data_IF_121378646145
#
_entry.id   IF_121378646145
#
_cell.length_a   1.000
_cell.length_b   1.000
_cell.length_c   1.000
_cell.angle_alpha   90.00
_cell.angle_beta   90.00
_cell.angle_gamma   90.00
#
_symmetry.space_group_name_H-M   'P 1'
#
loop_
_entity.id
_entity.type
_entity.pdbx_description
1 polymer ?
#
# COMPACT_ATOMS: atom_id res chain seq x y z
N UNK A 1 45.23 18.58 -4.94
CA UNK A 1 45.45 17.49 -3.51
C UNK A 1 44.19 17.77 -2.79
N UNK A 2 43.66 16.88 -2.71
CA UNK A 2 43.88 15.49 -2.87
C UNK A 2 42.37 14.93 -2.30
N UNK A 3 41.38 14.36 -2.86
CA UNK A 3 41.19 12.89 -4.03
C UNK A 3 42.17 11.80 -3.08
N UNK A 4 41.60 11.60 -1.68
CA UNK A 4 42.07 10.64 -1.39
C UNK A 4 41.15 9.77 -0.43
N UNK A 5 40.10 9.58 -1.06
CA UNK A 5 39.05 8.45 0.13
C UNK A 5 38.32 8.03 -0.99
N UNK A 6 39.21 7.28 -1.99
CA UNK A 6 38.80 6.48 -2.92
C UNK A 6 39.35 5.36 -2.91
N UNK A 7 37.52 4.76 -2.96
CA UNK A 7 37.92 3.27 -3.16
C UNK A 7 38.29 2.31 -2.00
N UNK A 8 37.41 2.35 -1.23
CA UNK A 8 37.15 0.30 -1.01
C UNK A 8 35.87 -0.02 -0.39
N UNK A 9 35.42 -1.15 -0.98
CA UNK A 9 33.45 -0.88 -1.27
C UNK A 9 32.92 -1.11 -1.98
N UNK A 10 33.16 -0.52 -3.27
CA UNK A 10 32.43 -1.46 -4.32
C UNK A 10 33.04 -3.15 -4.71
N UNK A 11 31.98 -3.84 -4.49
CA UNK A 11 32.77 -5.57 -5.29
C UNK A 11 32.50 -6.58 -4.04
N UNK A 12 31.23 -6.38 -3.25
CA UNK A 12 31.41 -7.97 -2.65
C UNK A 12 29.64 -8.54 -2.18
N UNK A 13 28.71 -7.95 -3.10
CA UNK A 13 27.14 -8.29 -2.40
C UNK A 13 26.59 -8.63 -3.80
N UNK A 14 27.29 -9.27 -5.22
CA UNK A 14 26.42 -10.14 -6.12
C UNK A 14 27.07 -11.09 -6.19
N UNK A 15 26.39 -12.45 -5.68
CA UNK A 15 27.27 -13.90 -6.07
C UNK A 15 27.64 -14.19 -4.98
N UNK A 16 26.19 -15.02 -3.80
CA UNK A 16 26.39 -16.13 -3.19
C UNK A 16 25.01 -16.73 -3.38
N UNK A 17 24.66 -17.21 -4.02
CA UNK A 17 24.12 -18.08 -4.62
C UNK A 17 25.40 -19.37 -4.24
N UNK A 18 24.66 -20.39 -3.61
CA UNK A 18 25.83 -21.30 -3.37
C UNK A 18 26.14 -21.31 -2.03
N UNK A 19 25.68 -21.33 -0.81
CA UNK A 19 26.71 -22.14 0.35
C UNK A 19 25.31 -22.24 1.12
N UNK A 20 24.25 -23.03 1.06
CA UNK A 20 23.44 -23.31 2.00
C UNK A 20 24.33 -24.57 2.58
N UNK A 21 25.14 -24.58 3.68
CA UNK A 21 25.98 -25.62 4.54
C UNK A 21 26.86 -25.33 5.55
N UNK A 22 25.55 -24.32 6.65
CA UNK A 22 26.49 -24.30 8.06
C UNK A 22 25.07 -24.70 9.00
N UNK A 23 24.99 -26.20 8.87
CA UNK A 23 23.87 -26.86 10.38
C UNK A 23 24.49 -26.29 11.42
N UNK A 24 23.54 -25.33 11.55
CA UNK A 24 23.42 -25.04 13.47
C UNK A 24 21.91 -24.61 13.47
N UNK A 25 20.45 -24.81 13.39
CA UNK A 25 19.12 -24.07 13.75
C UNK A 25 18.46 -23.51 12.68
N UNK A 26 18.34 -25.04 12.39
CA UNK A 26 16.99 -24.56 11.58
C UNK A 26 15.40 -25.23 11.40
N UNK A 27 15.46 -24.59 12.94
CA UNK A 27 14.01 -24.98 13.24
C UNK A 27 13.25 -23.66 13.38
N UNK A 28 13.98 -22.76 13.87
CA UNK A 28 13.26 -21.47 13.98
C UNK A 28 12.89 -20.01 12.89
N UNK A 29 13.44 -20.20 11.92
CA UNK A 29 13.58 -19.51 10.51
C UNK A 29 12.57 -19.65 9.90
N UNK A 30 12.28 -21.26 9.80
CA UNK A 30 10.59 -21.58 8.83
C UNK A 30 9.51 -21.42 9.25
N UNK A 31 9.28 -21.52 11.00
CA UNK A 31 8.41 -21.43 11.02
C UNK A 31 7.81 -20.06 11.25
N UNK A 32 8.57 -18.97 11.58
CA UNK A 32 8.50 -17.58 11.80
C UNK A 32 7.86 -17.59 10.91
N UNK A 33 8.23 -17.58 9.53
CA UNK A 33 7.64 -17.62 7.93
C UNK A 33 5.93 -18.26 7.74
N UNK A 34 6.46 -19.65 8.64
CA UNK A 34 5.12 -20.04 7.99
C UNK A 34 3.64 -20.26 9.29
N UNK A 35 4.32 -19.80 10.24
CA UNK A 35 2.90 -19.41 11.32
C UNK A 35 2.71 -17.70 11.89
N UNK A 36 4.07 -16.86 11.85
CA UNK A 36 3.61 -15.44 11.42
C UNK A 36 2.79 -14.31 11.09
N UNK A 37 2.53 -15.35 9.69
CA UNK A 37 1.03 -14.71 8.70
C UNK A 37 0.29 -14.90 9.33
N UNK A 38 -0.14 -15.80 10.11
CA UNK A 38 -2.08 -16.84 10.41
C UNK A 38 -2.69 -15.45 10.93
N UNK A 39 -2.08 -14.46 11.83
CA UNK A 39 -3.02 -13.13 11.76
C UNK A 39 -3.61 -12.21 10.80
N UNK A 40 -3.15 -12.08 9.91
CA UNK A 40 -3.41 -11.77 8.37
C UNK A 40 -4.84 -12.48 7.70
N UNK A 41 -4.33 -14.13 8.06
CA UNK A 41 -5.73 -14.84 6.75
C UNK A 41 -7.07 -14.46 8.22
N UNK A 42 -6.75 -14.18 9.74
CA UNK A 42 -8.24 -14.46 10.50
C UNK A 42 -8.67 -13.00 10.78
N UNK A 43 -7.72 -12.32 10.56
CA UNK A 43 -7.97 -10.09 10.94
C UNK A 43 -9.06 -9.84 9.96
N UNK A 44 -10.28 -9.14 10.58
CA UNK A 44 -11.51 -8.61 9.91
C UNK A 44 -10.51 -7.16 9.31
N UNK A 45 -10.17 -7.17 8.19
CA UNK A 45 -9.73 -5.60 7.74
C UNK A 45 -10.66 -5.23 7.38
N UNK A 46 -10.63 -3.64 7.26
CA UNK A 46 -11.46 -2.64 6.80
C UNK A 46 -12.86 -2.75 7.79
N UNK A 47 -13.47 -3.61 8.59
CA UNK A 47 -14.40 -4.06 9.49
C UNK A 47 -15.02 -2.70 9.52
N UNK A 48 -14.58 -1.28 9.77
CA UNK A 48 -15.63 -0.43 10.20
C UNK A 48 -15.39 0.79 9.50
N UNK A 49 -14.87 0.63 7.90
CA UNK A 49 -14.33 1.47 6.92
C UNK A 49 -15.23 2.42 6.59
N UNK A 50 -16.75 1.78 6.69
CA UNK A 50 -17.99 2.95 6.07
C UNK A 50 -18.47 3.83 7.53
N UNK A 51 -17.60 3.65 8.77
CA UNK A 51 -17.72 4.64 9.65
C UNK A 51 -16.61 5.91 10.02
N UNK A 52 -15.61 5.71 9.05
CA UNK A 52 -14.39 7.13 8.70
C UNK A 52 -15.25 8.65 8.63
N UNK A 53 -15.61 9.23 9.45
CA UNK A 53 -15.94 10.69 9.01
C UNK A 53 -14.93 11.81 8.73
N UNK A 54 -13.81 11.64 8.88
CA UNK A 54 -12.72 12.22 8.23
C UNK A 54 -12.88 11.85 6.75
N UNK A 55 -11.88 13.07 5.92
CA UNK A 55 -12.24 12.90 4.67
C UNK A 55 -11.24 11.48 4.44
N UNK A 56 -11.23 10.91 3.29
CA UNK A 56 -10.88 10.18 2.78
C UNK A 56 -10.24 10.17 0.84
N UNK A 57 -8.92 9.93 0.75
CA UNK A 57 -8.60 10.51 -0.61
C UNK A 57 -7.95 8.49 -1.05
N UNK A 58 -8.07 8.09 -2.27
CA UNK A 58 -7.50 7.06 -2.06
C UNK A 58 -7.25 6.96 -3.70
N UNK A 59 -5.99 6.80 -3.80
CA UNK A 59 -5.23 7.27 -5.32
C UNK A 59 -4.86 5.63 -6.14
N UNK A 60 -4.98 5.49 -6.86
CA UNK A 60 -5.00 4.53 -7.69
C UNK A 60 -4.36 4.40 -9.02
N UNK A 61 -3.33 3.83 -9.60
CA UNK A 61 -2.93 4.02 -11.20
C UNK A 61 -4.12 2.78 -11.77
N UNK A 62 -4.24 3.41 -12.86
CA UNK A 62 -5.13 2.55 -13.82
C UNK A 62 -5.09 1.42 -14.26
N UNK A 63 -3.68 1.16 -14.53
CA UNK A 63 -3.43 0.01 -15.22
C UNK A 63 -2.39 -0.99 -14.09
N UNK A 64 -2.90 -0.32 -12.71
CA UNK A 64 -2.18 -1.27 -11.78
C UNK A 64 -2.92 -2.44 -11.38
N UNK A 65 -2.22 -3.46 -11.29
CA UNK A 65 -3.00 -5.10 -11.18
C UNK A 65 -3.75 -4.74 -9.41
N UNK A 66 -3.29 -3.82 -8.44
CA UNK A 66 -3.90 -4.18 -7.25
C UNK A 66 -5.23 -3.13 -7.59
N UNK A 67 -5.59 -2.16 -8.55
CA UNK A 67 -6.70 -1.46 -8.43
C UNK A 67 -8.12 -1.71 -7.85
N UNK A 68 -8.51 -2.74 -8.30
CA UNK A 68 -9.72 -3.57 -7.82
C UNK A 68 -9.61 -3.22 -6.14
N UNK A 69 -8.53 -3.65 -5.16
CA UNK A 69 -8.27 -3.28 -3.95
C UNK A 69 -8.51 -1.87 -3.69
N UNK A 70 -8.32 -0.95 -4.16
CA UNK A 70 -8.65 0.28 -3.84
C UNK A 70 -10.30 0.83 -4.15
N UNK A 71 -10.88 0.30 -5.24
CA UNK A 71 -12.23 0.47 -5.84
C UNK A 71 -12.63 -0.11 -5.11
N UNK A 72 -12.89 -1.57 -4.49
CA UNK A 72 -13.27 -2.16 -3.47
C UNK A 72 -13.23 -1.63 -1.63
N UNK A 73 -12.36 -1.04 -1.76
CA UNK A 73 -12.45 -0.26 -0.28
C UNK A 73 -13.38 1.14 -0.30
N UNK A 74 -13.05 1.98 -1.56
CA UNK A 74 -14.02 2.80 -1.70
C UNK A 74 -15.44 2.73 -1.41
N UNK A 75 -15.95 1.94 -2.51
CA UNK A 75 -17.12 1.17 -2.55
C UNK A 75 -17.65 0.66 -1.00
N UNK A 76 -16.68 -0.12 -0.44
CA UNK A 76 -17.29 -0.42 0.96
C UNK A 76 -17.26 0.52 1.90
N UNK A 77 -16.72 1.72 1.89
CA UNK A 77 -16.18 2.61 2.86
C UNK A 77 -17.83 3.43 2.45
N UNK A 78 -18.11 3.72 1.55
CA UNK A 78 -19.61 4.50 0.98
C UNK A 78 -20.44 3.64 1.04
N UNK A 79 -20.76 2.10 0.81
CA UNK A 79 -22.41 1.72 0.82
C UNK A 79 -22.17 0.86 1.95
N UNK A 80 -21.31 0.86 3.12
CA UNK A 80 -21.36 -0.14 4.06
C UNK A 80 -21.75 -1.53 3.97
N UNK A 81 -21.76 -2.04 2.55
CA UNK A 81 -21.43 -3.35 2.40
C UNK A 81 -20.17 -4.15 1.71
N UNK A 82 -19.71 -4.73 2.19
CA UNK A 82 -18.28 -5.56 1.64
C UNK A 82 -18.93 -6.87 0.98
N UNK A 83 -17.69 -7.01 0.01
CA UNK A 83 -18.27 -8.53 -0.70
C UNK A 83 -18.10 -9.33 0.15
N UNK A 84 -18.50 -10.53 0.11
CA UNK A 84 -17.60 -11.61 0.64
C UNK A 84 -18.61 -11.91 2.14
N UNK A 85 -18.88 -10.65 2.58
CA UNK A 85 -19.33 -10.52 4.10
C UNK A 85 -20.92 -10.61 4.00
N UNK A 86 -21.90 -11.65 5.27
CA UNK A 86 -22.63 -11.83 5.05
C UNK A 86 -23.87 -10.02 5.80
N UNK A 87 -23.36 -9.28 6.46
CA UNK A 87 -24.15 -8.39 7.50
C UNK A 87 -23.86 -7.56 6.16
N UNK A 88 -24.46 -6.52 6.34
CA UNK A 88 -24.79 -4.59 5.71
C UNK A 88 -24.80 -3.94 6.71
N UNK A 89 -23.82 -2.78 6.70
CA UNK A 89 -23.71 -1.55 7.87
C UNK A 89 -24.55 -0.43 6.42
N UNK A 90 -24.83 0.37 7.51
CA UNK A 90 -25.39 1.83 6.75
C UNK A 90 -24.42 2.14 6.23
N UNK A 91 -24.83 3.48 5.08
CA UNK A 91 -23.98 3.74 4.33
C UNK A 91 -22.91 4.67 5.10
N UNK A 92 -22.36 5.64 4.66
CA UNK A 92 -21.23 6.39 5.66
C UNK A 92 -22.18 7.56 5.62
N UNK A 93 -21.92 8.21 6.85
CA UNK A 93 -22.61 9.33 7.11
C UNK A 93 -22.32 10.81 6.63
N UNK A 94 -20.84 10.73 5.89
CA UNK A 94 -20.43 11.99 5.32
C UNK A 94 -19.70 11.44 3.45
N UNK A 95 -20.74 11.21 3.10
CA UNK A 95 -19.62 10.88 1.79
C UNK A 95 -19.18 12.06 0.79
N UNK A 96 -19.52 13.14 0.85
CA UNK A 96 -18.99 14.04 0.78
C UNK A 96 -17.52 14.41 0.86
N UNK A 97 -17.15 13.83 1.51
CA UNK A 97 -15.45 14.25 1.94
C UNK A 97 -14.30 13.25 1.64
N UNK A 98 -15.27 11.71 0.36
CA UNK A 98 -14.51 10.64 -0.06
C UNK A 98 -14.17 10.67 -1.29
N UNK A 99 -12.85 10.58 -1.78
CA UNK A 99 -12.76 10.50 -2.93
C UNK A 99 -11.98 9.07 -3.36
N UNK A 100 -12.02 9.22 -4.71
CA UNK A 100 -11.65 8.01 -5.35
C UNK A 100 -11.03 8.57 -6.92
N UNK A 101 -9.61 8.58 -7.13
CA UNK A 101 -8.70 9.00 -7.61
C UNK A 101 -8.03 7.85 -8.63
N UNK A 102 -8.10 7.98 -9.73
CA UNK A 102 -7.60 7.31 -10.76
C UNK A 102 -6.60 7.64 -11.89
N UNK A 103 -5.11 7.36 -11.92
CA UNK A 103 -4.35 7.98 -12.67
C UNK A 103 -3.95 6.89 -13.79
N UNK A 104 -4.79 8.30 -14.69
CA UNK A 104 -3.95 7.55 -16.24
C UNK A 104 -3.07 7.00 -16.60
N UNK A 105 -2.93 5.62 -17.37
CA UNK A 105 -1.63 5.33 -17.47
C UNK A 105 -0.65 4.28 -16.43
N UNK A 106 -0.71 5.06 -15.37
CA UNK A 106 -0.01 4.52 -14.07
C UNK A 106 -0.22 2.77 -13.94
N UNK A 107 1.17 2.57 -13.29
CA UNK A 107 0.70 1.30 -12.83
C UNK A 107 1.00 0.70 -11.06
N UNK A 108 0.86 0.36 -10.62
CA UNK A 108 1.34 -0.13 -8.84
C UNK A 108 2.59 0.80 -8.55
N UNK A 109 3.65 0.27 -9.18
CA UNK A 109 5.07 1.13 -8.65
C UNK A 109 5.09 2.29 -9.20
N UNK A 110 4.13 2.87 -10.62
CA UNK A 110 4.94 4.54 -10.87
C UNK A 110 3.98 5.04 -9.83
N UNK A 111 3.52 4.89 -8.70
CA UNK A 111 3.00 5.96 -7.80
C UNK A 111 3.97 5.71 -6.70
N UNK A 112 5.02 4.93 -6.67
CA UNK A 112 5.99 4.77 -5.79
C UNK A 112 6.90 5.88 -5.53
N UNK A 113 7.65 6.04 -6.95
CA UNK A 113 8.86 6.81 -7.39
C UNK A 113 8.48 7.82 -8.34
N UNK A 114 7.27 7.55 -9.02
CA UNK A 114 6.62 8.58 -9.86
C UNK A 114 6.87 7.96 -11.57
N UNK A 115 7.00 6.68 -11.38
CA UNK A 115 7.44 6.20 -12.32
C UNK A 115 8.19 6.41 -13.46
N UNK A 116 9.65 7.46 -13.06
CA UNK A 116 10.33 8.35 -14.10
C UNK A 116 9.77 9.24 -14.62
N UNK A 117 7.95 9.82 -14.70
CA UNK A 117 7.22 10.25 -15.68
C UNK A 117 5.98 11.31 -14.73
N UNK A 118 6.56 11.17 -13.43
CA UNK A 118 6.27 12.01 -12.17
C UNK A 118 4.67 11.80 -12.22
N UNK A 119 4.07 10.38 -11.98
CA UNK A 119 2.47 9.99 -12.14
C UNK A 119 2.45 10.23 -10.63
N UNK A 120 3.12 10.58 -9.63
CA UNK A 120 2.68 11.03 -8.64
C UNK A 120 1.64 12.53 -8.45
N UNK A 121 -0.10 12.09 -8.06
CA UNK A 121 -0.53 13.31 -8.41
C UNK A 121 -0.47 14.43 -7.42
N UNK A 122 0.57 15.06 -6.70
CA UNK A 122 0.49 15.94 -5.79
C UNK A 122 -0.03 16.67 -5.55
N UNK A 123 -0.40 17.61 -6.79
CA UNK A 123 -1.29 19.17 -6.77
C UNK A 123 -2.76 18.15 -6.38
N UNK A 124 -3.22 17.08 -7.28
CA UNK A 124 -4.59 16.51 -6.20
C UNK A 124 -4.41 16.23 -5.05
N UNK A 125 -3.60 16.13 -4.50
CA UNK A 125 -3.50 15.63 -2.64
C UNK A 125 -3.49 16.84 -2.47
N UNK A 126 -2.50 18.07 -2.56
CA UNK A 126 -2.38 19.19 -1.93
C UNK A 126 -3.65 19.72 -1.62
N UNK A 127 -4.53 19.76 -3.06
CA UNK A 127 -6.05 20.43 -2.84
C UNK A 127 -6.58 19.50 -1.91
N UNK A 128 -6.94 18.01 -2.15
CA UNK A 128 -7.63 17.53 -1.29
C UNK A 128 -7.53 18.07 0.30
N UNK A 129 -6.33 18.29 0.53
CA UNK A 129 -5.54 18.45 1.91
C UNK A 129 -6.02 19.77 2.33
N UNK A 130 -5.69 20.77 1.47
CA UNK A 130 -5.98 22.53 1.70
C UNK A 130 -7.58 22.57 1.78
N UNK A 131 -8.60 21.60 1.25
CA UNK A 131 -9.46 21.95 1.37
C UNK A 131 -10.70 21.07 2.45
N UNK A 132 -9.61 20.26 2.87
CA UNK A 132 -10.19 19.16 4.06
C UNK A 132 -9.56 19.54 5.33
N UNK A 133 -8.85 19.78 5.63
CA UNK A 133 -7.44 20.26 6.89
C UNK A 133 -7.20 21.23 7.28
N UNK A 134 -8.93 21.79 7.10
CA UNK A 134 -8.94 23.78 7.39
C UNK A 134 -8.74 23.57 9.11
N UNK A 135 -7.64 24.26 10.08
CA UNK A 135 -7.54 24.26 11.11
C UNK A 135 -8.30 25.55 11.86
#
# INVERSE_FOLDING_TARGET
MNRLFTFIAIALIFCAGNQTKVKAGTMDKEMKRATGCQAYANTRFLYYINEIRSAVLIVHGEKAHSRYFGESAFRYMMDGKAEGYDFARKPNPVPNNKQLLIIPGASHCDLYDGGGKGLIPWDNIEEFLKKNLKR
#
